data_IF_715518425972
#
_entry.id   IF_715518425972
#
_cell.length_a   1.000
_cell.length_b   1.000
_cell.length_c   1.000
_cell.angle_alpha   90.00
_cell.angle_beta   90.00
_cell.angle_gamma   90.00
#
_symmetry.space_group_name_H-M   'P 1'
#
loop_
_entity.id
_entity.type
_entity.pdbx_description
1 polymer ?
#
# COMPACT_ATOMS: atom_id res chain seq x y z
N UNK A 1 -15.20 35.87 34.01
CA UNK A 1 -14.25 36.22 34.09
C UNK A 1 -13.08 35.51 33.38
N UNK A 2 -12.38 36.05 32.12
CA UNK A 2 -11.60 36.30 30.97
C UNK A 2 -9.80 35.48 31.92
N UNK A 3 -9.19 35.06 31.27
CA UNK A 3 -8.99 35.02 29.65
C UNK A 3 -7.91 34.04 29.19
N UNK A 4 -8.25 34.01 27.78
CA UNK A 4 -7.41 33.81 26.75
C UNK A 4 -6.07 33.08 26.48
N UNK A 5 -5.57 32.42 25.23
CA UNK A 5 -4.43 32.03 25.43
C UNK A 5 -3.71 32.96 24.33
N UNK A 6 -2.26 32.85 24.24
CA UNK A 6 -1.87 33.41 22.74
C UNK A 6 -0.86 32.26 22.04
N UNK A 7 -1.58 31.98 20.92
CA UNK A 7 -0.61 31.21 19.48
C UNK A 7 0.74 31.29 19.87
N UNK A 8 1.41 30.29 19.56
CA UNK A 8 2.53 30.20 18.45
C UNK A 8 3.22 28.50 18.77
N UNK A 9 2.64 27.65 18.14
CA UNK A 9 3.83 27.03 17.75
C UNK A 9 2.96 26.10 16.27
N UNK A 10 3.95 26.91 15.09
CA UNK A 10 3.02 26.18 14.03
C UNK A 10 4.60 25.13 13.84
N UNK A 11 4.77 23.99 14.49
CA UNK A 11 5.82 23.13 14.07
C UNK A 11 4.65 22.65 13.25
N UNK A 12 5.07 22.75 11.56
CA UNK A 12 4.85 22.10 10.69
C UNK A 12 5.49 20.68 10.84
N UNK A 13 5.22 19.77 11.67
CA UNK A 13 5.75 18.42 11.92
C UNK A 13 6.00 18.07 10.41
N UNK A 14 6.82 17.23 9.95
CA UNK A 14 7.23 16.66 8.74
C UNK A 14 5.61 16.11 8.33
N UNK A 15 4.77 16.44 7.71
CA UNK A 15 3.49 15.64 6.85
C UNK A 15 4.42 14.23 6.67
N UNK A 16 4.21 13.07 8.09
CA UNK A 16 5.20 11.92 7.57
C UNK A 16 4.72 11.20 6.99
N UNK A 17 4.18 11.34 5.44
CA UNK A 17 3.36 10.39 4.53
C UNK A 17 3.48 8.82 4.78
N UNK A 18 3.03 8.65 5.74
CA UNK A 18 3.02 7.06 6.59
C UNK A 18 2.82 6.24 5.43
N UNK A 19 3.85 5.80 4.37
CA UNK A 19 3.02 4.98 2.83
C UNK A 19 2.72 3.48 3.62
N UNK A 20 1.24 3.79 3.44
CA UNK A 20 0.92 2.24 4.51
C UNK A 20 -0.38 1.96 3.09
N UNK A 21 -0.43 0.55 3.61
CA UNK A 21 -1.80 0.26 2.56
C UNK A 21 -3.18 0.82 2.98
N UNK A 22 -3.26 1.51 4.06
CA UNK A 22 -4.31 2.47 4.26
C UNK A 22 -4.28 3.58 3.54
N UNK A 23 -3.44 4.31 2.76
CA UNK A 23 -3.31 5.34 2.15
C UNK A 23 -3.17 4.94 0.53
N UNK A 24 -2.75 4.03 0.20
CA UNK A 24 -3.13 3.59 -0.63
C UNK A 24 -3.92 3.91 -1.65
N UNK A 25 -3.94 3.68 -3.11
CA UNK A 25 -5.45 3.99 -4.06
C UNK A 25 -5.88 2.59 -4.00
N UNK A 26 -6.70 2.60 -3.82
CA UNK A 26 -7.91 1.40 -4.04
C UNK A 26 -7.65 0.59 -5.67
N UNK A 27 -6.57 1.11 -6.47
CA UNK A 27 -6.76 -0.14 -7.39
C UNK A 27 -5.21 -0.84 -6.82
N UNK A 28 -4.11 -0.22 -6.11
CA UNK A 28 -3.14 -0.77 -5.33
C UNK A 28 -3.68 -1.93 -4.72
N UNK A 29 -4.69 -1.61 -4.07
CA UNK A 29 -5.29 -2.39 -2.56
C UNK A 29 -5.85 -3.70 -3.37
N UNK A 30 -6.60 -3.41 -4.57
CA UNK A 30 -7.90 -4.10 -5.04
C UNK A 30 -6.25 -5.02 -5.70
N UNK A 31 -5.24 -4.88 -6.38
CA UNK A 31 -4.04 -5.95 -6.59
C UNK A 31 -3.36 -6.62 -5.65
N UNK A 32 -2.81 -5.80 -5.09
CA UNK A 32 -2.25 -6.77 -3.84
C UNK A 32 -3.07 -7.75 -3.09
N UNK A 33 -4.58 -7.53 -2.63
CA UNK A 33 -5.58 -8.36 -2.33
C UNK A 33 -5.98 -9.49 -3.36
N UNK A 34 -5.61 -9.35 -4.41
CA UNK A 34 -5.52 -10.35 -5.84
C UNK A 34 -4.46 -11.24 -5.27
N UNK A 35 -3.21 -10.95 -5.61
CA UNK A 35 -1.99 -11.37 -5.48
C UNK A 35 -1.95 -12.18 -4.15
N UNK A 36 -1.94 -11.39 -3.16
CA UNK A 36 -1.76 -12.57 -1.74
C UNK A 36 -3.02 -13.81 -1.53
N UNK A 37 -4.34 -13.49 -1.76
CA UNK A 37 -5.59 -14.32 -1.85
C UNK A 37 -4.98 -15.30 -3.03
N UNK A 38 -4.28 -15.24 -4.07
CA UNK A 38 -3.88 -16.39 -5.09
C UNK A 38 -2.55 -17.04 -4.40
N UNK A 39 -1.61 -16.18 -4.14
CA UNK A 39 -0.22 -17.18 -3.44
C UNK A 39 -0.78 -17.63 -2.24
N UNK A 40 -1.84 -17.35 -1.41
CA UNK A 40 -2.33 -18.10 -0.16
C UNK A 40 -3.49 -19.81 -0.67
N UNK A 41 -4.00 -19.22 -1.70
CA UNK A 41 -4.46 -20.70 -2.26
C UNK A 41 -3.75 -21.19 -3.08
N UNK A 42 -2.55 -21.11 -3.79
CA UNK A 42 -2.42 -21.90 -5.17
C UNK A 42 -0.86 -22.36 -4.43
N UNK A 43 -0.87 -23.78 -4.59
CA UNK A 43 0.16 -24.79 -3.95
C UNK A 43 1.14 -24.55 -5.18
N UNK A 44 0.98 -24.31 -6.12
CA UNK A 44 1.69 -23.79 -7.26
C UNK A 44 2.72 -22.49 -7.05
N UNK A 45 2.42 -21.67 -5.90
CA UNK A 45 2.94 -20.58 -5.93
C UNK A 45 3.76 -20.44 -5.01
N UNK A 46 4.68 -20.35 -4.99
CA UNK A 46 5.70 -20.53 -3.43
C UNK A 46 6.55 -19.49 -3.38
N UNK A 47 6.35 -18.26 -2.86
CA UNK A 47 6.78 -17.03 -2.72
C UNK A 47 8.32 -17.07 -1.96
N UNK A 48 8.91 -18.26 -0.74
CA UNK A 48 9.88 -18.24 -0.44
C UNK A 48 10.94 -18.53 -1.82
N UNK A 49 10.63 -18.98 -2.61
CA UNK A 49 11.26 -19.39 -3.91
C UNK A 49 11.27 -18.32 -5.03
N UNK A 50 10.17 -17.16 -4.90
CA UNK A 50 9.87 -16.36 -6.24
C UNK A 50 9.52 -17.79 -6.78
N UNK A 51 8.93 -19.27 -7.17
CA UNK A 51 8.02 -20.13 -7.73
C UNK A 51 6.38 -19.41 -8.03
N UNK A 52 6.61 -18.89 -8.92
CA UNK A 52 4.64 -18.17 -9.53
C UNK A 52 4.42 -19.30 -10.60
N UNK A 53 3.12 -19.72 -10.39
CA UNK A 53 2.30 -20.24 -11.32
C UNK A 53 2.09 -18.65 -12.85
N UNK A 54 1.83 -19.24 -13.50
CA UNK A 54 1.46 -18.01 -14.82
C UNK A 54 0.66 -16.71 -14.71
N UNK A 55 -0.39 -17.69 -14.03
CA UNK A 55 -1.28 -16.52 -13.10
C UNK A 55 -1.18 -15.45 -11.83
N UNK A 56 -0.16 -16.72 -10.80
CA UNK A 56 0.28 -15.79 -10.09
C UNK A 56 1.80 -14.74 -10.33
N UNK A 57 2.16 -15.04 -11.66
CA UNK A 57 3.35 -14.10 -12.13
C UNK A 57 2.51 -12.93 -12.87
N UNK A 58 1.41 -13.06 -13.68
CA UNK A 58 0.72 -11.58 -13.94
C UNK A 58 0.17 -10.90 -12.76
N UNK A 59 -0.48 -11.20 -11.79
CA UNK A 59 -0.72 -10.88 -10.54
C UNK A 59 0.28 -10.22 -9.89
N UNK A 60 1.35 -10.84 -10.08
CA UNK A 60 2.94 -9.56 -9.73
C UNK A 60 2.98 -8.82 -9.88
N UNK A 61 2.61 -8.66 -11.76
CA UNK A 61 3.29 -8.24 -12.50
C UNK A 61 2.27 -6.93 -12.29
N UNK A 62 1.05 -7.23 -12.07
CA UNK A 62 -0.02 -5.76 -11.94
C UNK A 62 0.28 -5.80 -10.56
N UNK A 63 0.15 -6.67 -9.62
CA UNK A 63 0.92 -5.38 -8.34
C UNK A 63 2.44 -4.72 -8.28
N UNK A 64 3.32 -5.17 -9.25
CA UNK A 64 3.75 -4.05 -9.14
C UNK A 64 4.54 -2.66 -9.71
N UNK A 65 3.95 -3.35 -10.76
CA UNK A 65 3.03 -1.69 -12.24
C UNK A 65 1.97 -1.19 -11.52
N UNK A 66 1.69 -1.49 -10.59
CA UNK A 66 0.24 -0.48 -10.17
C UNK A 66 1.02 0.72 -8.76
N UNK A 67 0.62 1.55 -9.49
CA UNK A 67 1.26 3.14 -8.31
C UNK A 67 0.36 2.50 -6.73
N UNK A 68 1.38 2.81 -5.96
CA UNK A 68 0.78 2.74 -4.20
C UNK A 68 0.06 4.00 -4.30
N UNK A 69 0.25 5.02 -4.86
CA UNK A 69 0.06 6.09 -4.63
C UNK A 69 -0.57 7.06 -6.15
N UNK A 70 -1.38 7.92 -6.06
CA UNK A 70 -2.18 8.63 -7.53
C UNK A 70 -0.79 9.08 -8.02
N UNK A 71 -0.52 8.92 -9.27
CA UNK A 71 0.59 9.67 -10.19
C UNK A 71 -0.19 11.17 -9.70
N UNK A 72 0.11 12.53 -9.52
CA UNK A 72 -0.34 13.26 -9.61
C UNK A 72 -0.20 14.46 -10.54
#
# INVERSE_FOLDING_TARGET
MQPSAPAAETASEPQHFIRTAATATPEWRAARDQYISHVMTCCACHAPTSCYCPTGAELRAIYDTTPMEPTR
#
